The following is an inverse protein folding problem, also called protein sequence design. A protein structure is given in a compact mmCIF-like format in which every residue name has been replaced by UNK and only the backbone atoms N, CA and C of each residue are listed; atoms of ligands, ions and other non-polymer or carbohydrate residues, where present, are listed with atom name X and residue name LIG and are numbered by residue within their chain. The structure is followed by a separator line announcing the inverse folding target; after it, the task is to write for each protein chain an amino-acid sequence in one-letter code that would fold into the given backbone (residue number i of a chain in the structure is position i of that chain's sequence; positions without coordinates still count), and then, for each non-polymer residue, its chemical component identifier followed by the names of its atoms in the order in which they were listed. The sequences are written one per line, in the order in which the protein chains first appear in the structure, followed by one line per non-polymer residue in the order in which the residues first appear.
data_IF_403187547117
#
_entry.id   IF_403187547117
#
_cell.length_a   1.000
_cell.length_b   1.000
_cell.length_c   1.000
_cell.angle_alpha   90.00
_cell.angle_beta   90.00
_cell.angle_gamma   90.00
#
_symmetry.space_group_name_H-M   'P 1'
#
loop_
_entity.id
_entity.type
_entity.pdbx_description
1 polymer ?
#
# COMPACT_ATOMS: atom_id res chain seq x y z
N UNK A 1 33.25 46.65 -14.79
CA UNK A 1 33.01 45.68 -14.58
C UNK A 1 31.99 45.09 -14.09
N UNK A 2 31.14 44.42 -15.26
CA UNK A 2 29.79 44.57 -14.51
C UNK A 2 29.52 42.68 -14.13
N UNK A 3 28.80 43.06 -13.22
CA UNK A 3 28.28 41.99 -12.65
C UNK A 3 26.99 41.12 -13.16
N UNK A 4 26.89 40.14 -13.95
CA UNK A 4 26.06 40.30 -14.48
C UNK A 4 25.44 38.92 -13.41
N UNK A 5 24.04 39.13 -12.86
CA UNK A 5 23.58 38.51 -12.07
C UNK A 5 23.14 37.11 -12.63
N UNK A 6 23.79 35.73 -12.62
CA UNK A 6 23.13 34.95 -12.84
C UNK A 6 22.24 34.12 -11.75
N UNK A 7 21.08 34.55 -12.91
CA UNK A 7 19.89 34.05 -12.05
C UNK A 7 20.15 32.38 -11.95
N UNK A 8 19.94 31.79 -11.06
CA UNK A 8 19.50 30.21 -10.91
C UNK A 8 18.20 29.95 -11.78
N UNK A 9 17.95 29.48 -12.95
CA UNK A 9 17.24 29.53 -13.81
C UNK A 9 16.61 28.04 -13.45
N UNK A 10 15.89 28.15 -12.86
CA UNK A 10 14.67 27.33 -13.06
C UNK A 10 13.95 26.18 -13.30
N UNK A 11 15.02 25.33 -13.73
CA UNK A 11 15.07 23.31 -14.59
C UNK A 11 15.11 22.63 -12.74
N UNK A 12 14.18 22.99 -11.83
CA UNK A 12 14.26 22.03 -11.05
C UNK A 12 13.30 21.43 -12.01
N UNK A 13 13.68 20.31 -12.74
CA UNK A 13 13.00 19.20 -13.33
C UNK A 13 12.14 18.65 -12.07
N UNK A 14 11.00 18.79 -11.90
CA UNK A 14 10.29 18.18 -11.06
C UNK A 14 9.86 16.66 -11.32
N UNK A 15 11.11 16.01 -11.84
CA UNK A 15 10.66 14.49 -11.43
C UNK A 15 10.39 14.10 -10.13
N UNK A 16 9.33 12.90 -9.99
CA UNK A 16 8.31 12.52 -8.52
C UNK A 16 9.90 12.13 -8.05
N UNK A 17 9.98 12.54 -7.44
CA UNK A 17 11.57 11.78 -6.59
C UNK A 17 11.09 11.08 -5.87
N UNK A 18 11.39 9.63 -5.62
CA UNK A 18 10.72 8.90 -5.31
C UNK A 18 10.65 8.74 -3.45
N UNK A 19 9.34 9.15 -2.73
CA UNK A 19 9.19 9.77 -1.86
C UNK A 19 8.65 8.13 -0.68
N UNK A 20 9.90 7.45 -0.05
CA UNK A 20 9.46 6.43 0.57
C UNK A 20 8.26 6.16 1.92
N UNK A 21 8.50 7.67 2.41
CA UNK A 21 6.99 7.73 3.60
C UNK A 21 5.87 7.57 3.13
N UNK A 22 5.58 8.75 1.21
CA UNK A 22 4.38 8.27 0.64
C UNK A 22 4.23 6.61 0.56
N UNK A 23 5.46 6.56 -0.34
CA UNK A 23 5.27 4.54 -0.46
C UNK A 23 4.90 4.07 0.70
N UNK A 24 5.08 4.43 1.88
CA UNK A 24 4.94 3.31 3.13
C UNK A 24 3.61 3.57 3.41
N UNK A 25 3.20 4.63 3.83
CA UNK A 25 1.71 5.08 3.31
C UNK A 25 0.94 4.60 2.60
N UNK A 26 1.10 4.66 1.24
CA UNK A 26 0.32 3.19 0.22
C UNK A 26 0.31 1.73 0.52
N UNK A 27 1.74 1.50 0.82
CA UNK A 27 1.78 0.39 1.00
C UNK A 27 0.96 -0.48 2.44
N UNK A 28 0.89 0.63 3.46
CA UNK A 28 0.21 -0.15 4.92
C UNK A 28 -1.59 0.14 4.31
N UNK A 29 -2.12 1.64 3.51
CA UNK A 29 -2.81 1.62 3.34
C UNK A 29 -3.80 0.37 2.66
N UNK A 30 -3.26 -0.42 1.57
CA UNK A 30 -3.17 -1.13 0.68
C UNK A 30 -3.63 -2.77 1.61
N UNK A 31 -2.48 -2.70 2.54
CA UNK A 31 -2.33 -4.24 3.41
C UNK A 31 -3.55 -4.32 4.41
N UNK A 32 -3.69 -2.73 4.93
CA UNK A 32 -4.88 -3.28 5.99
C UNK A 32 -6.44 -3.28 5.14
N UNK A 33 -6.31 -2.49 4.18
CA UNK A 33 -7.28 -2.83 3.21
C UNK A 33 -7.88 -4.17 2.72
N UNK A 34 -6.27 -5.17 2.30
CA UNK A 34 -6.61 -5.94 1.65
C UNK A 34 -6.51 -7.08 3.03
N UNK A 35 -5.85 -7.14 4.13
CA UNK A 35 -6.01 -7.98 5.16
C UNK A 35 -6.45 -7.71 5.94
N UNK A 36 -7.24 -6.79 6.47
CA UNK A 36 -8.03 -6.17 7.43
C UNK A 36 -7.52 -5.73 9.15
N UNK A 37 -5.95 -6.49 9.29
CA UNK A 37 -5.18 -6.21 10.18
C UNK A 37 -3.38 -6.14 9.96
N UNK A 38 -2.92 -5.56 11.17
CA UNK A 38 -1.58 -5.75 11.08
C UNK A 38 -0.49 -7.14 10.83
N UNK A 39 -1.29 -7.52 11.58
CA UNK A 39 -0.83 -8.96 12.11
C UNK A 39 -1.17 -9.88 11.09
N UNK A 40 -2.22 -9.98 10.54
CA UNK A 40 -2.17 -10.42 9.25
C UNK A 40 -1.49 -10.42 8.03
N UNK A 41 -1.71 -9.23 7.80
CA UNK A 41 -0.21 -8.11 6.71
C UNK A 41 0.92 -8.68 6.77
N UNK A 42 1.30 -8.90 8.11
CA UNK A 42 2.86 -9.49 8.19
C UNK A 42 3.06 -10.74 8.30
N UNK A 43 2.31 -11.44 8.44
CA UNK A 43 2.28 -13.26 7.79
C UNK A 43 2.27 -13.43 6.51
N UNK A 44 0.83 -12.50 6.08
CA UNK A 44 0.94 -12.90 4.93
C UNK A 44 1.81 -12.39 3.60
N UNK A 45 2.71 -10.93 4.10
CA UNK A 45 3.95 -10.56 3.19
C UNK A 45 5.27 -10.78 4.01
N UNK A 46 5.28 -12.19 4.71
CA UNK A 46 6.26 -12.94 4.95
C UNK A 46 7.15 -12.04 5.84
N UNK A 47 6.55 -10.49 6.37
CA UNK A 47 7.70 -9.87 7.38
C UNK A 47 8.10 -11.10 8.82
N UNK A 48 9.63 -10.95 9.34
CA UNK A 48 9.72 -11.78 10.44
C UNK A 48 9.35 -11.51 11.60
N UNK A 49 8.64 -10.19 11.62
CA UNK A 49 7.92 -9.12 12.94
C UNK A 49 7.36 -8.45 12.43
N UNK A 50 6.48 -7.71 13.10
CA UNK A 50 5.76 -6.20 13.16
C UNK A 50 6.51 -5.11 13.38
N UNK A 51 7.61 -5.22 13.47
CA UNK A 51 8.79 -4.23 14.02
C UNK A 51 9.03 -3.57 12.17
N UNK A 52 9.10 -4.91 11.94
CA UNK A 52 9.90 -4.31 10.57
C UNK A 52 8.71 -4.29 9.59
N UNK A 53 7.20 -4.41 9.22
CA UNK A 53 5.85 -4.04 8.74
C UNK A 53 6.34 -2.55 8.41
N UNK A 54 6.19 -2.55 10.23
CA UNK A 54 6.23 -0.61 10.63
C UNK A 54 7.34 -0.02 10.08
N UNK A 55 8.65 -0.25 10.27
CA UNK A 55 9.64 0.30 9.19
C UNK A 55 9.09 0.58 7.84
N UNK A 56 8.50 -0.40 7.21
CA UNK A 56 7.92 -0.09 5.62
C UNK A 56 7.31 0.64 5.56
N UNK A 57 6.11 0.98 6.67
CA UNK A 57 4.72 1.71 6.57
C UNK A 57 5.41 3.05 6.81
N UNK A 58 6.43 2.93 7.52
CA UNK A 58 7.21 4.67 7.69
C UNK A 58 8.29 4.69 6.41
N UNK A 59 8.58 4.22 5.88
CA UNK A 59 9.68 4.33 4.86
C UNK A 59 11.08 4.37 5.03
N UNK A 60 10.80 4.24 6.61
CA UNK A 60 12.52 3.54 7.10
C UNK A 60 13.23 2.52 6.59
N UNK A 61 12.23 1.55 5.65
CA UNK A 61 13.36 1.25 4.68
C UNK A 61 11.98 0.61 3.75
N UNK A 62 12.90 0.09 3.25
CA UNK A 62 12.25 -0.36 1.62
C UNK A 62 12.12 -2.10 2.00
N UNK A 63 10.69 -2.25 1.43
CA UNK A 63 10.45 -4.15 1.46
C UNK A 63 11.48 -4.85 0.59
N UNK A 64 10.98 -5.98 0.88
CA UNK A 64 12.19 -7.16 -0.23
C UNK A 64 11.68 -7.08 -1.40
N UNK A 65 12.41 -7.57 -2.54
CA UNK A 65 11.64 -7.38 -3.72
C UNK A 65 10.47 -8.58 -3.86
N UNK A 66 11.03 -9.92 -2.65
CA UNK A 66 10.11 -11.01 -2.44
C UNK A 66 8.36 -9.93 -2.16
N UNK A 67 8.45 -9.43 -1.39
CA UNK A 67 6.96 -9.03 -0.88
C UNK A 67 6.74 -7.72 -1.98
N UNK A 68 7.49 -7.31 -2.74
CA UNK A 68 6.72 -6.62 -3.84
C UNK A 68 6.52 -7.50 -4.76
N UNK A 69 7.09 -8.59 -5.14
CA UNK A 69 6.71 -9.63 -6.06
C UNK A 69 5.23 -10.43 -5.59
N UNK A 70 4.77 -10.21 -3.98
CA UNK A 70 3.69 -11.03 -3.96
C UNK A 70 2.79 -10.04 -3.81
N UNK A 71 2.89 -8.58 -3.97
CA UNK A 71 1.86 -7.50 -3.88
C UNK A 71 1.46 -7.12 -5.49
N UNK A 72 2.59 -7.48 -6.19
CA UNK A 72 1.59 -7.94 -7.81
C UNK A 72 1.35 -8.92 -7.97
N UNK A 73 1.16 -10.00 -7.25
CA UNK A 73 0.62 -11.24 -7.55
C UNK A 73 -0.93 -11.25 -6.72
N UNK A 74 -0.68 -10.16 -5.81
CA UNK A 74 -2.15 -9.61 -5.47
C UNK A 74 -2.64 -8.99 -6.28
N UNK A 75 -2.54 -8.60 -7.38
CA UNK A 75 -2.51 -7.16 -8.68
C UNK A 75 -2.32 -6.31 -8.24
N UNK A 76 -1.27 -5.55 -7.41
CA UNK A 76 -1.18 -4.24 -7.18
C UNK A 76 -0.67 -4.00 -8.19
N UNK A 77 -0.77 -2.63 -8.50
CA UNK A 77 0.27 -1.92 -9.29
C UNK A 77 1.71 -1.27 -8.84
N UNK A 78 2.63 -1.56 -9.26
CA UNK A 78 4.00 -1.09 -8.28
C UNK A 78 4.40 0.21 -8.89
N UNK A 79 3.20 1.14 -9.95
CA UNK A 79 4.04 2.45 -10.16
C UNK A 79 2.99 2.81 -9.42
N UNK A 80 1.90 3.02 -9.27
CA UNK A 80 0.71 3.51 -8.34
C UNK A 80 1.65 3.38 -6.52
N UNK A 81 2.02 2.40 -6.61
CA UNK A 81 2.76 1.90 -5.12
C UNK A 81 3.89 2.79 -4.56
N UNK A 82 4.79 2.78 -6.14
CA UNK A 82 6.25 3.83 -6.19
C UNK A 82 5.38 5.35 -5.90
N UNK A 83 4.87 5.67 -7.06
CA UNK A 83 4.94 6.99 -7.45
C UNK A 83 3.51 7.53 -6.99
N UNK A 84 2.03 6.83 -6.48
CA UNK A 84 1.09 7.08 -6.38
C UNK A 84 0.33 7.29 -8.16
N UNK A 85 1.28 7.22 -9.02
CA UNK A 85 0.85 7.33 -10.61
C UNK A 85 -0.30 5.71 -11.38
N UNK A 86 -1.61 6.12 -11.75
CA UNK A 86 -1.97 5.34 -11.97
C UNK A 86 -3.05 4.59 -11.64
N UNK A 87 -3.46 3.96 -11.54
CA UNK A 87 -4.23 2.61 -11.06
C UNK A 87 -4.24 1.82 -9.67
N UNK A 88 -4.66 2.27 -9.13
CA UNK A 88 -4.07 0.97 -7.71
C UNK A 88 -3.93 -0.04 -8.05
N UNK A 89 -4.91 -1.23 -8.82
CA UNK A 89 -5.04 -2.46 -9.26
C UNK A 89 -4.61 -2.41 -10.63
N UNK A 90 -3.65 -3.48 -10.84
CA UNK A 90 -2.80 -3.63 -12.69
C UNK A 90 -4.23 -4.64 -12.91
N UNK A 91 -5.33 -4.12 -13.75
CA UNK A 91 -6.66 -5.24 -14.06
C UNK A 91 -5.90 -6.04 -15.11
N UNK A 92 -4.46 -6.24 -15.40
CA UNK A 92 -3.81 -7.39 -16.27
C UNK A 92 -3.64 -8.28 -15.24
N UNK A 93 -3.98 -8.74 -14.00
CA UNK A 93 -3.21 -9.43 -13.08
C UNK A 93 -4.34 -10.90 -13.52
N UNK A 94 -3.82 -11.70 -13.50
CA UNK A 94 -4.80 -13.34 -13.88
C UNK A 94 -5.63 -13.27 -13.18
N UNK A 95 -7.00 -13.74 -13.44
CA UNK A 95 -8.59 -13.38 -12.87
C UNK A 95 -8.83 -14.81 -12.26
N UNK A 96 -7.66 -15.17 -11.35
CA UNK A 96 -7.06 -16.61 -11.07
C UNK A 96 -7.15 -16.64 -9.46
N UNK A 97 -7.17 -15.81 -8.87
CA UNK A 97 -7.22 -15.43 -7.30
C UNK A 97 -8.51 -14.93 -6.67
N UNK A 98 -9.74 -14.89 -7.33
CA UNK A 98 -10.93 -14.93 -6.44
C UNK A 98 -10.15 -15.21 -5.34
N UNK A 99 -10.92 -13.43 -4.66
CA UNK A 99 -10.63 -13.22 -3.22
C UNK A 99 -12.33 -14.08 -2.55
N UNK A 100 -12.20 -15.00 -2.26
CA UNK A 100 -13.66 -15.17 -1.88
C UNK A 100 -13.94 -14.37 -0.82
N UNK A 101 -14.32 -13.28 -1.06
CA UNK A 101 -15.34 -12.49 -0.28
C UNK A 101 -16.24 -13.35 0.90
N UNK A 102 -15.48 -13.75 2.00
CA UNK A 102 -15.81 -14.49 3.08
C UNK A 102 -17.04 -13.70 3.30
N UNK A 103 -18.15 -14.05 2.80
CA UNK A 103 -19.14 -13.85 3.39
C UNK A 103 -19.51 -13.67 4.95
N UNK A 104 -18.35 -13.06 5.97
CA UNK A 104 -19.29 -12.72 7.07
C UNK A 104 -20.54 -11.86 7.04
N UNK A 105 -21.70 -12.99 6.70
CA UNK A 105 -22.90 -11.82 7.28
C UNK A 105 -22.64 -11.52 8.66
N UNK A 106 -22.13 -10.72 9.41
CA UNK A 106 -22.47 -10.37 10.49
C UNK A 106 -24.00 -10.36 11.11
N UNK A 107 -24.85 -11.86 11.27
CA UNK A 107 -26.16 -11.91 11.75
C UNK A 107 -25.99 -11.25 13.61
N UNK A 108 -26.52 -10.09 13.70
CA UNK A 108 -26.84 -9.98 14.62
C UNK A 108 -27.86 -10.55 15.72
N UNK A 109 -27.83 -11.31 16.75
CA UNK A 109 -29.31 -12.03 17.37
C UNK A 109 -29.86 -10.72 17.66
N UNK A 110 -31.06 -10.41 17.54
CA UNK A 110 -32.32 -9.40 17.60
C UNK A 110 -32.56 -11.01 18.50
N UNK A 111 -32.52 -10.52 19.89
CA UNK A 111 -32.89 -11.29 20.69
C UNK A 111 -34.28 -10.54 21.48
N UNK A 112 -35.59 -10.94 21.14
CA UNK A 112 -36.76 -11.19 21.88
C UNK A 112 -37.34 -10.31 22.67
N UNK A 113 -38.81 -9.89 21.58
CA UNK A 113 -39.96 -10.16 22.22
C UNK A 113 -39.99 -9.20 22.99
N UNK A 114 -40.62 -7.88 22.78
CA UNK A 114 -42.05 -7.31 23.38
C UNK A 114 -42.70 -8.04 24.25
N UNK A 115 -42.41 -7.73 25.31
CA UNK A 115 -43.85 -8.23 26.25
C UNK A 115 -44.90 -7.40 26.61
N UNK A 116 -45.81 -7.74 25.66
CA UNK A 116 -47.25 -7.34 26.10
C UNK A 116 -48.53 -8.51 25.87
#
# INVERSE_FOLDING_TARGET
MDSFPVAPDKYRHNHPVFDPVAFGRRLKAVCLAHFGTEMIACVELGCRSQLQIRRYWSGQQLPACKLLYTLTAFGFNLNWLFKGEGPMYDMSAPAGLALAQSGVAVTLPDDDKEMA
#
